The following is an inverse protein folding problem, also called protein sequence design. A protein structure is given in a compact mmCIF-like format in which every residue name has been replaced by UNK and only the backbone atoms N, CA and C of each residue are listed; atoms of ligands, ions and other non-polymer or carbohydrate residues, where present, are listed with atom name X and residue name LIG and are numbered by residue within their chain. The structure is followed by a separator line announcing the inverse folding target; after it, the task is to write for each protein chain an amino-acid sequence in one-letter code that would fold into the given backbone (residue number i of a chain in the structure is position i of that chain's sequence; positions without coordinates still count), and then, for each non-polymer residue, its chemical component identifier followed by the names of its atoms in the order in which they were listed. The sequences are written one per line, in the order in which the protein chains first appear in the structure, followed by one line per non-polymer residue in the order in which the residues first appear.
data_IF_782610573080
#
_entry.id   IF_782610573080
#
_cell.length_a   1.000
_cell.length_b   1.000
_cell.length_c   1.000
_cell.angle_alpha   90.00
_cell.angle_beta   90.00
_cell.angle_gamma   90.00
#
_symmetry.space_group_name_H-M   'P 1'
#
loop_
_entity.id
_entity.type
_entity.pdbx_description
1 polymer ?
#
# COMPACT_ATOMS: atom_id res chain seq x y z
N UNK A 1 4.33 103.56 15.81
CA UNK A 1 5.04 102.98 16.75
C UNK A 1 4.30 102.04 17.49
N UNK A 2 2.76 101.73 17.13
CA UNK A 2 1.61 100.93 17.90
C UNK A 2 1.60 99.41 17.50
N UNK A 3 1.65 99.57 16.24
CA UNK A 3 1.40 98.24 15.72
C UNK A 3 2.54 96.95 15.99
N UNK A 4 3.62 97.30 15.78
CA UNK A 4 4.68 96.61 15.82
C UNK A 4 4.54 95.20 17.52
N UNK A 5 4.00 95.77 18.30
CA UNK A 5 3.91 94.54 19.34
C UNK A 5 3.27 93.42 19.58
N UNK A 6 2.07 94.11 18.55
CA UNK A 6 1.04 92.65 18.42
C UNK A 6 1.76 91.92 17.36
N UNK A 7 2.17 91.92 16.07
CA UNK A 7 2.88 91.34 15.36
C UNK A 7 3.94 90.46 16.13
N UNK A 8 4.83 90.71 16.57
CA UNK A 8 6.27 90.33 17.65
C UNK A 8 5.57 89.21 18.30
N UNK A 9 4.25 88.85 18.89
CA UNK A 9 3.32 88.08 19.79
C UNK A 9 3.33 87.01 18.96
N UNK A 10 2.74 87.40 17.68
CA UNK A 10 1.79 86.41 16.78
C UNK A 10 2.62 85.78 16.30
N UNK A 11 4.73 86.50 16.08
CA UNK A 11 5.51 85.79 15.22
C UNK A 11 5.93 84.76 16.35
N UNK A 12 6.33 84.90 17.50
CA UNK A 12 6.46 84.26 18.91
C UNK A 12 5.21 82.85 18.72
N UNK A 13 4.05 83.37 18.83
CA UNK A 13 3.34 82.22 18.84
C UNK A 13 3.32 81.00 17.71
N UNK A 14 3.53 81.67 16.26
CA UNK A 14 3.74 80.85 15.44
C UNK A 14 5.23 80.18 14.98
N UNK A 15 5.83 80.86 15.42
CA UNK A 15 7.85 80.03 15.72
C UNK A 15 7.35 78.93 16.86
N UNK A 16 6.62 79.00 17.86
CA UNK A 16 6.06 77.75 18.91
C UNK A 16 5.21 76.67 18.16
N UNK A 17 4.34 77.39 17.30
CA UNK A 17 3.67 76.18 16.73
C UNK A 17 4.30 75.29 15.76
N UNK A 18 5.00 76.07 14.90
CA UNK A 18 6.10 75.67 13.96
C UNK A 18 7.13 74.19 14.91
N UNK A 19 7.38 74.41 15.95
CA UNK A 19 8.26 73.83 16.45
C UNK A 19 7.66 72.78 17.16
N UNK A 20 6.27 72.83 17.80
CA UNK A 20 5.36 71.70 18.24
C UNK A 20 5.17 70.66 16.94
N UNK A 21 4.74 71.41 15.67
CA UNK A 21 4.59 70.44 14.81
C UNK A 21 5.89 70.02 14.41
N UNK A 22 7.03 69.91 14.56
CA UNK A 22 8.61 69.44 13.93
C UNK A 22 8.40 68.26 14.96
N UNK A 23 8.43 68.44 16.28
CA UNK A 23 8.24 67.29 17.36
C UNK A 23 7.12 66.09 17.03
N UNK A 24 5.89 66.78 16.65
CA UNK A 24 5.12 65.57 16.13
C UNK A 24 5.31 65.00 15.43
N UNK A 25 6.20 65.38 14.28
CA UNK A 25 6.14 64.97 12.54
C UNK A 25 7.87 64.05 13.21
N UNK A 26 8.64 64.65 14.01
CA UNK A 26 9.84 64.01 14.98
C UNK A 26 8.98 62.66 15.22
N UNK A 27 7.77 62.83 15.93
CA UNK A 27 7.40 61.49 16.94
C UNK A 27 6.92 60.09 16.23
N UNK A 28 6.34 61.05 15.06
CA UNK A 28 5.35 60.05 13.93
C UNK A 28 6.51 59.59 13.13
N UNK A 29 7.67 60.06 12.83
CA UNK A 29 8.73 59.45 11.78
C UNK A 29 9.29 58.31 12.54
N UNK A 30 9.34 58.31 13.98
CA UNK A 30 9.76 57.43 14.59
C UNK A 30 8.86 56.21 15.04
N UNK A 31 7.61 56.37 15.45
CA UNK A 31 6.66 55.37 15.18
C UNK A 31 6.38 54.56 13.95
N UNK A 32 6.37 55.69 13.08
CA UNK A 32 6.17 55.03 11.74
C UNK A 32 7.69 53.68 11.41
N UNK A 33 8.64 54.60 11.32
CA UNK A 33 9.70 53.46 11.52
C UNK A 33 9.80 52.16 12.30
N UNK A 34 9.29 52.23 13.69
CA UNK A 34 9.14 51.55 14.91
C UNK A 34 7.98 50.26 14.14
N UNK A 35 6.90 50.66 13.69
CA UNK A 35 5.90 49.62 13.14
C UNK A 35 7.01 49.03 11.40
N UNK A 36 7.24 49.36 11.07
CA UNK A 36 7.96 48.87 10.11
C UNK A 36 8.73 47.92 9.87
N UNK A 37 9.40 48.20 11.42
CA UNK A 37 10.53 46.73 11.65
C UNK A 37 9.94 45.73 12.19
N UNK A 38 8.41 46.09 13.25
CA UNK A 38 8.01 45.25 13.56
C UNK A 38 7.16 44.32 12.41
N UNK A 39 6.52 45.27 11.33
CA UNK A 39 5.91 44.76 10.19
C UNK A 39 7.08 43.43 9.61
N UNK A 40 8.13 43.95 9.35
CA UNK A 40 9.33 42.86 8.75
C UNK A 40 9.90 41.98 9.47
N UNK A 41 10.11 41.93 10.85
CA UNK A 41 9.69 41.19 11.74
C UNK A 41 8.75 40.03 11.69
N UNK A 42 7.31 40.21 11.32
CA UNK A 42 6.13 39.52 11.35
C UNK A 42 6.41 38.84 10.38
N UNK A 43 6.92 39.27 8.94
CA UNK A 43 6.88 38.72 7.88
C UNK A 43 7.99 37.85 7.62
N UNK A 44 9.01 37.89 8.46
CA UNK A 44 9.72 36.61 8.61
C UNK A 44 9.68 35.53 9.89
N UNK A 45 8.77 36.03 10.62
CA UNK A 45 8.00 34.69 11.82
C UNK A 45 7.63 34.00 10.90
N UNK A 46 6.49 34.53 9.89
CA UNK A 46 5.30 33.77 8.76
C UNK A 46 6.09 33.32 7.94
N UNK A 47 7.05 33.20 7.10
CA UNK A 47 7.57 32.67 6.60
C UNK A 47 8.66 31.90 7.21
N UNK A 48 9.37 31.66 8.27
CA UNK A 48 9.34 30.79 9.00
C UNK A 48 8.47 29.45 8.80
N UNK A 49 7.49 30.09 9.69
CA UNK A 49 5.55 29.22 9.70
C UNK A 49 5.76 28.73 8.84
N UNK A 50 5.66 29.06 7.58
CA UNK A 50 5.02 28.56 6.49
C UNK A 50 5.95 27.48 5.91
N UNK A 51 7.53 27.63 6.08
CA UNK A 51 8.49 26.66 5.89
C UNK A 51 7.96 25.19 6.68
N UNK A 52 8.43 25.61 8.10
CA UNK A 52 8.18 24.58 9.23
C UNK A 52 6.86 23.48 8.60
N UNK A 53 5.61 24.35 8.44
CA UNK A 53 4.39 23.76 7.84
C UNK A 53 4.23 22.76 7.10
N UNK A 54 4.84 23.07 5.94
CA UNK A 54 5.37 22.76 4.62
C UNK A 54 6.32 21.64 4.98
N UNK A 55 7.08 20.97 6.03
CA UNK A 55 7.69 20.28 5.95
C UNK A 55 7.10 19.14 7.06
N UNK A 56 6.11 19.56 8.13
CA UNK A 56 5.75 19.07 9.13
C UNK A 56 4.17 18.21 8.20
N UNK A 57 3.78 18.93 6.48
CA UNK A 57 2.74 18.23 5.74
C UNK A 57 3.29 17.18 5.30
N UNK A 58 4.96 17.24 4.68
CA UNK A 58 5.56 16.02 3.97
C UNK A 58 5.94 15.43 4.72
N UNK A 59 6.09 15.16 6.17
CA UNK A 59 6.19 14.38 7.14
C UNK A 59 5.39 13.57 7.01
N UNK A 60 3.96 14.23 7.46
CA UNK A 60 2.56 13.77 7.59
C UNK A 60 2.47 12.87 6.54
N UNK A 61 2.35 13.02 5.07
CA UNK A 61 2.11 12.04 4.31
C UNK A 61 2.90 11.20 4.62
N UNK A 62 4.56 11.15 4.54
CA UNK A 62 5.28 9.92 4.55
C UNK A 62 4.76 9.09 5.67
N UNK A 63 4.33 9.37 6.81
CA UNK A 63 4.24 8.45 8.02
C UNK A 63 2.63 7.97 7.52
N UNK A 64 1.80 8.29 6.66
CA UNK A 64 0.50 8.13 6.37
C UNK A 64 0.69 6.88 5.54
N UNK A 65 2.04 7.37 4.32
CA UNK A 65 2.09 5.89 3.55
C UNK A 65 2.32 4.46 4.59
N UNK A 66 3.26 5.04 5.76
CA UNK A 66 4.00 3.50 6.03
C UNK A 66 2.84 2.99 7.49
N UNK A 67 1.83 4.06 8.06
CA UNK A 67 1.08 3.22 8.66
C UNK A 67 -0.01 2.35 8.41
N UNK A 68 -0.41 2.11 7.13
CA UNK A 68 -0.63 0.69 6.38
C UNK A 68 -0.33 -0.22 6.60
N UNK A 69 1.19 0.24 6.10
CA UNK A 69 2.13 -1.56 5.90
C UNK A 69 2.40 -1.73 7.47
N UNK A 70 2.55 -0.70 8.01
CA UNK A 70 2.91 -1.19 9.66
C UNK A 70 1.45 -2.23 10.17
N UNK A 71 0.64 -1.91 9.95
CA UNK A 71 -0.88 -2.51 10.79
C UNK A 71 -0.55 -4.01 9.52
N UNK A 72 -0.47 -3.92 8.26
CA UNK A 72 -0.69 -5.01 7.40
C UNK A 72 0.25 -6.34 7.99
N UNK A 73 1.63 -5.73 8.21
CA UNK A 73 2.31 -6.42 8.68
C UNK A 73 2.66 -6.86 10.06
N UNK A 74 1.94 -6.41 11.27
CA UNK A 74 1.55 -6.46 12.47
C UNK A 74 0.18 -7.54 12.10
N UNK A 75 -0.22 -7.72 11.27
CA UNK A 75 -1.47 -8.93 10.91
C UNK A 75 -0.81 -9.68 10.45
N UNK A 76 0.29 -10.07 9.18
CA UNK A 76 0.65 -10.91 9.00
C UNK A 76 1.56 -11.29 9.87
N UNK A 77 2.24 -10.84 10.65
CA UNK A 77 3.11 -11.63 12.09
C UNK A 77 2.51 -12.04 12.85
N UNK A 78 1.09 -11.86 13.52
CA UNK A 78 0.13 -12.13 14.46
C UNK A 78 -0.33 -13.40 13.60
N UNK A 79 -0.74 -13.68 12.32
CA UNK A 79 -1.47 -14.52 11.67
C UNK A 79 -0.20 -16.01 11.64
N UNK A 80 0.92 -15.75 11.35
CA UNK A 80 2.63 -16.38 10.91
C UNK A 80 2.27 -16.99 12.37
N UNK A 81 2.16 -16.15 13.48
CA UNK A 81 2.70 -16.59 15.29
C UNK A 81 1.48 -17.20 15.64
N UNK A 82 0.30 -17.09 15.60
CA UNK A 82 -0.97 -18.08 15.66
C UNK A 82 -0.61 -19.61 15.27
N UNK A 83 -0.92 -19.74 13.55
CA UNK A 83 0.05 -21.05 13.02
C UNK A 83 1.17 -21.54 13.77
N UNK A 84 2.36 -21.06 14.07
CA UNK A 84 3.19 -21.25 14.85
C UNK A 84 2.84 -21.83 16.32
N UNK A 85 2.14 -21.48 17.16
CA UNK A 85 1.52 -22.03 18.37
C UNK A 85 0.49 -23.28 18.52
N UNK A 86 -0.34 -22.87 16.97
CA UNK A 86 -1.13 -24.15 16.50
C UNK A 86 -0.62 -25.11 16.27
N UNK A 87 0.34 -25.17 15.69
CA UNK A 87 1.70 -26.71 15.40
C UNK A 87 2.42 -26.49 16.61
N UNK A 88 2.54 -26.01 17.53
CA UNK A 88 3.46 -26.65 18.78
C UNK A 88 1.87 -27.35 19.06
N UNK A 89 1.03 -27.18 19.38
CA UNK A 89 -0.12 -27.80 20.10
C UNK A 89 -0.20 -28.88 19.55
N UNK A 90 -0.66 -29.17 18.08
CA UNK A 90 -0.36 -30.39 17.29
C UNK A 90 0.39 -31.10 17.93
N UNK A 91 1.57 -30.85 17.66
CA UNK A 91 3.34 -31.89 18.25
C UNK A 91 2.69 -31.91 20.08
N UNK A 92 2.08 -31.71 20.56
CA UNK A 92 1.46 -31.76 21.99
C UNK A 92 0.43 -32.51 21.98
N UNK A 93 -0.21 -33.01 20.90
CA UNK A 93 -0.87 -34.25 21.27
C UNK A 93 -2.39 -33.70 21.26
N UNK A 94 -2.66 -32.40 21.09
CA UNK A 94 -3.84 -31.62 21.42
C UNK A 94 -4.57 -32.36 20.20
N UNK A 95 -6.45 -32.34 20.91
CA UNK A 95 -7.25 -32.82 19.48
C UNK A 95 -7.61 -31.77 19.55
N UNK A 96 -7.88 -30.63 19.93
CA UNK A 96 -8.80 -29.48 19.54
C UNK A 96 -8.23 -28.03 18.29
N UNK A 97 -7.44 -28.96 17.81
CA UNK A 97 -6.59 -27.79 16.54
C UNK A 97 -7.53 -27.02 15.94
N UNK A 98 -7.27 -25.89 15.86
CA UNK A 98 -7.55 -24.88 14.91
C UNK A 98 -7.30 -24.93 13.80
N UNK A 99 -7.75 -25.43 12.66
CA UNK A 99 -7.29 -26.08 11.37
C UNK A 99 -7.72 -24.16 10.24
N UNK A 100 -8.30 -23.05 11.13
CA UNK A 100 -8.20 -21.94 10.27
C UNK A 100 -7.13 -21.36 10.63
N UNK A 101 -6.54 -21.50 12.28
CA UNK A 101 -5.25 -20.83 12.01
C UNK A 101 -3.77 -21.35 11.46
N UNK A 102 -3.95 -22.22 11.47
CA UNK A 102 -3.27 -22.79 10.02
C UNK A 102 -3.44 -22.15 8.97
N UNK A 103 -4.64 -22.16 8.07
CA UNK A 103 -4.76 -21.93 6.68
C UNK A 103 -4.52 -20.16 7.08
N UNK A 104 -5.25 -19.63 7.84
CA UNK A 104 -4.46 -18.18 8.07
C UNK A 104 -3.29 -17.66 7.83
N UNK A 105 -2.61 -18.26 8.99
CA UNK A 105 -1.06 -18.52 9.24
C UNK A 105 -0.01 -18.97 7.70
N UNK A 106 -0.53 -19.47 7.42
CA UNK A 106 0.25 -20.33 5.87
C UNK A 106 0.02 -19.50 4.55
N UNK A 107 -1.67 -18.70 4.47
CA UNK A 107 -1.61 -17.75 3.66
C UNK A 107 -1.00 -16.21 4.17
N UNK A 108 -0.89 -16.02 5.07
CA UNK A 108 0.26 -14.53 5.91
C UNK A 108 1.29 -15.07 5.43
N UNK A 109 2.15 -15.96 5.95
CA UNK A 109 3.66 -16.84 5.41
C UNK A 109 3.45 -16.79 3.86
N UNK A 110 2.67 -17.37 3.11
CA UNK A 110 2.98 -17.22 2.39
C UNK A 110 2.22 -17.20 1.02
N UNK A 111 1.16 -16.87 0.97
CA UNK A 111 -0.29 -15.96 -0.11
C UNK A 111 0.47 -16.66 -1.52
N UNK A 112 0.67 -17.91 -2.14
CA UNK A 112 1.16 -17.88 -2.95
C UNK A 112 2.62 -17.47 -3.81
N UNK A 113 3.25 -16.66 -2.39
CA UNK A 113 4.49 -15.86 -3.26
C UNK A 113 5.62 -16.99 -3.68
N UNK A 114 5.81 -18.01 -4.69
CA UNK A 114 6.18 -18.63 -5.45
C UNK A 114 7.96 -18.16 -5.81
N UNK A 115 7.52 -16.51 -6.01
CA UNK A 115 9.01 -15.86 -6.07
C UNK A 115 9.63 -15.56 -4.97
N UNK A 116 9.45 -15.38 -3.46
CA UNK A 116 9.87 -15.34 -2.50
C UNK A 116 10.76 -16.71 -2.22
N UNK A 117 9.80 -17.43 -2.36
CA UNK A 117 10.11 -19.37 -1.93
C UNK A 117 10.90 -19.67 -3.08
N UNK A 118 11.25 -18.92 -4.52
CA UNK A 118 12.03 -19.49 -5.01
C UNK A 118 13.56 -18.59 -4.86
N UNK A 119 13.15 -17.76 -4.36
CA UNK A 119 15.07 -17.01 -3.97
C UNK A 119 15.48 -17.86 -2.84
N UNK A 120 14.94 -18.60 -2.11
CA UNK A 120 15.32 -19.56 -1.22
C UNK A 120 16.24 -20.36 -1.74
N UNK A 121 16.12 -20.99 -2.73
CA UNK A 121 17.01 -22.02 -3.37
C UNK A 121 17.78 -21.14 -4.10
N UNK A 122 17.88 -19.99 -4.34
CA UNK A 122 18.80 -19.73 -5.48
C UNK A 122 20.07 -18.93 -4.16
N UNK A 123 19.35 -19.12 -3.19
CA UNK A 123 20.46 -18.61 -2.00
C UNK A 123 20.95 -19.68 -1.31
N UNK A 124 20.96 -21.11 -1.67
CA UNK A 124 21.15 -21.96 -1.64
C UNK A 124 20.38 -22.49 0.44
N UNK A 125 19.64 -21.57 0.70
CA UNK A 125 18.97 -22.39 2.19
C UNK A 125 17.91 -23.14 1.72
N UNK A 126 17.55 -23.28 0.84
CA UNK A 126 16.85 -25.35 0.46
C UNK A 126 16.82 -25.89 -0.59
N UNK A 127 16.97 -26.88 -0.31
CA UNK A 127 17.28 -28.00 -1.53
C UNK A 127 16.31 -28.61 -2.13
N UNK A 128 15.25 -29.03 -1.70
CA UNK A 128 13.97 -29.96 -1.76
C UNK A 128 12.76 -29.28 -2.66
N UNK A 129 13.70 -29.21 -4.15
CA UNK A 129 12.79 -28.58 -5.34
C UNK A 129 11.28 -29.52 -5.53
N UNK A 130 11.72 -31.09 -5.05
CA UNK A 130 10.31 -32.03 -5.37
C UNK A 130 9.43 -30.91 -4.24
N UNK A 131 9.53 -30.17 -3.29
CA UNK A 131 8.52 -29.95 -2.49
C UNK A 131 7.73 -28.95 -3.00
N UNK A 132 9.10 -27.76 -3.45
CA UNK A 132 8.44 -26.75 -4.20
C UNK A 132 7.99 -26.91 -5.65
N UNK A 133 7.68 -27.76 -6.39
CA UNK A 133 7.61 -28.14 -7.74
C UNK A 133 6.19 -28.81 -7.12
N UNK A 134 5.78 -29.66 -6.21
CA UNK A 134 4.56 -29.88 -5.84
C UNK A 134 3.14 -29.22 -5.73
N UNK A 135 4.24 -27.87 -4.56
CA UNK A 135 3.45 -26.72 -4.57
C UNK A 135 3.03 -25.85 -5.53
N UNK A 136 3.76 -25.44 -5.87
CA UNK A 136 3.58 -24.54 -6.99
C UNK A 136 3.53 -24.92 -8.62
N UNK A 137 3.50 -26.01 -9.10
CA UNK A 137 3.77 -26.67 -10.31
C UNK A 137 4.91 -26.44 -11.05
N UNK A 138 5.70 -25.94 -10.86
CA UNK A 138 6.94 -25.62 -11.06
C UNK A 138 7.67 -25.56 -10.70
N UNK A 139 9.33 -25.43 -10.79
CA UNK A 139 10.63 -25.66 -10.62
C UNK A 139 10.65 -24.09 -10.40
N UNK A 140 11.68 -23.93 -9.15
CA UNK A 140 12.33 -22.49 -8.75
C UNK A 140 13.45 -21.76 -9.88
N UNK A 141 13.43 -22.40 -10.07
CA UNK A 141 14.80 -22.01 -11.83
C UNK A 141 13.52 -21.17 -12.69
N UNK A 142 12.55 -21.72 -12.86
CA UNK A 142 11.30 -21.05 -13.64
C UNK A 142 10.88 -19.83 -12.80
N UNK A 143 10.10 -19.99 -12.22
CA UNK A 143 9.82 -18.89 -11.23
C UNK A 143 10.51 -17.35 -11.45
N UNK A 144 12.00 -17.91 -10.94
CA UNK A 144 12.96 -16.57 -11.47
C UNK A 144 13.59 -16.13 -12.69
N UNK A 145 13.61 -17.22 -13.37
CA UNK A 145 13.39 -16.65 -14.99
C UNK A 145 12.63 -15.84 -15.51
N UNK A 146 11.29 -16.18 -15.36
CA UNK A 146 10.34 -15.05 -15.10
C UNK A 146 9.77 -14.49 -14.20
N UNK A 147 10.39 -13.98 -12.96
CA UNK A 147 10.10 -13.00 -12.19
C UNK A 147 9.69 -11.33 -12.41
N UNK A 148 10.03 -11.07 -13.23
CA UNK A 148 9.71 -9.72 -13.95
C UNK A 148 8.41 -9.77 -14.72
N UNK A 149 7.68 -11.24 -14.80
CA UNK A 149 6.10 -11.48 -15.62
C UNK A 149 5.36 -11.39 -14.61
N UNK A 150 4.10 -10.50 -14.12
CA UNK A 150 3.70 -10.82 -12.89
C UNK A 150 2.23 -11.73 -13.07
N UNK A 151 1.70 -12.09 -14.14
CA UNK A 151 0.80 -12.48 -14.35
C UNK A 151 1.29 -14.01 -13.94
N UNK A 152 3.14 -14.27 -14.38
CA UNK A 152 3.17 -15.74 -14.12
C UNK A 152 3.18 -16.06 -12.52
N UNK A 153 3.95 -14.94 -12.11
CA UNK A 153 4.08 -15.13 -10.66
C UNK A 153 3.08 -15.38 -10.07
N UNK A 154 1.78 -15.04 -9.95
CA UNK A 154 0.50 -14.74 -9.70
C UNK A 154 -0.21 -16.24 -9.83
N UNK A 155 -0.24 -16.26 -11.08
CA UNK A 155 -0.96 -17.80 -11.48
C UNK A 155 0.07 -19.27 -10.61
N UNK A 156 0.92 -18.66 -10.35
CA UNK A 156 1.93 -19.70 -9.52
C UNK A 156 1.27 -19.95 -8.25
N UNK A 157 1.57 -18.74 -7.93
CA UNK A 157 0.78 -18.28 -6.42
C UNK A 157 -1.20 -18.89 -6.10
N UNK A 158 -1.50 -18.80 -7.07
CA UNK A 158 -3.27 -19.43 -7.10
C UNK A 158 -3.05 -20.84 -6.86
N UNK A 159 -1.70 -21.38 -7.80
CA UNK A 159 -1.82 -23.12 -7.54
C UNK A 159 -0.99 -22.96 -5.97
N UNK A 160 -0.39 -22.43 -5.85
CA UNK A 160 0.23 -22.92 -4.49
C UNK A 160 -0.94 -22.31 -3.57
N UNK A 161 -1.67 -22.25 -3.68
CA UNK A 161 -2.62 -21.61 -2.40
C UNK A 161 -3.64 -22.63 -2.32
N UNK A 162 -4.00 -22.94 -3.71
CA UNK A 162 -5.27 -24.28 -4.23
C UNK A 162 -4.55 -25.22 -3.56
N UNK A 163 -3.40 -25.92 -3.87
CA UNK A 163 -2.62 -27.08 -3.36
C UNK A 163 -2.65 -26.99 -2.36
N UNK A 164 -2.13 -25.98 -1.12
CA UNK A 164 -1.65 -25.72 0.62
C UNK A 164 -3.08 -26.32 0.82
N UNK A 165 -4.44 -25.69 0.10
CA UNK A 165 -5.79 -25.54 1.29
C UNK A 165 -6.69 -26.68 0.59
N UNK A 166 -6.32 -27.83 -0.06
CA UNK A 166 -6.80 -29.22 -0.38
C UNK A 166 -8.28 -28.96 -1.69
N UNK A 167 -7.56 -27.56 -2.19
CA UNK A 167 -8.95 -27.17 -3.20
C UNK A 167 -8.89 -27.15 -4.84
N UNK A 168 -7.43 -27.55 -5.23
CA UNK A 168 -7.44 -28.05 -6.27
C UNK A 168 -8.33 -28.53 -7.42
N UNK A 169 -8.46 -28.27 -7.92
CA UNK A 169 -9.87 -28.80 -9.39
C UNK A 169 -8.99 -28.42 -9.99
N UNK A 170 -9.23 -29.25 -11.08
CA UNK A 170 -8.67 -30.62 -12.28
C UNK A 170 -8.82 -29.56 -13.60
N UNK A 171 -9.54 -28.22 -13.32
CA UNK A 171 -9.97 -27.67 -14.94
C UNK A 171 -8.96 -26.54 -14.52
N UNK A 172 -8.68 -26.09 -13.33
CA UNK A 172 -7.52 -25.22 -13.00
C UNK A 172 -6.40 -25.63 -12.96
N UNK A 173 -6.08 -27.10 -12.97
CA UNK A 173 -4.50 -27.90 -12.89
C UNK A 173 -4.70 -27.91 -14.28
N UNK A 174 -5.00 -28.35 -15.08
CA UNK A 174 -4.95 -28.71 -16.87
C UNK A 174 -5.01 -27.45 -17.57
N UNK A 175 -5.54 -26.32 -16.63
CA UNK A 175 -5.65 -24.92 -17.60
C UNK A 175 -4.30 -24.02 -17.03
N UNK A 176 -3.66 -24.34 -15.62
CA UNK A 176 -2.11 -23.70 -15.16
C UNK A 176 -1.27 -24.99 -16.20
N UNK A 177 -1.33 -25.88 -16.40
CA UNK A 177 -0.54 -26.59 -17.11
C UNK A 177 -0.16 -26.45 -18.30
N UNK A 178 -1.34 -26.10 -18.69
CA UNK A 178 -1.26 -25.52 -20.38
C UNK A 178 -0.95 -24.19 -20.38
N UNK A 179 -0.72 -23.49 -19.68
CA UNK A 179 -0.62 -22.06 -19.37
C UNK A 179 1.76 -22.11 -19.51
N UNK A 180 1.74 -22.92 -18.78
CA UNK A 180 3.24 -23.46 -18.37
C UNK A 180 4.01 -24.03 -19.61
N UNK A 181 3.53 -25.06 -19.97
CA UNK A 181 4.10 -25.81 -21.03
C UNK A 181 4.43 -24.70 -22.44
N UNK A 182 2.80 -23.91 -22.34
CA UNK A 182 3.22 -23.18 -23.63
C UNK A 182 4.31 -21.92 -23.24
N UNK A 183 4.67 -21.45 -21.99
CA UNK A 183 5.57 -20.45 -21.42
C UNK A 183 6.85 -21.12 -21.68
N UNK A 184 7.25 -22.12 -21.37
CA UNK A 184 8.04 -23.49 -21.24
C UNK A 184 9.03 -23.36 -22.97
N UNK A 185 7.88 -23.31 -23.75
CA UNK A 185 8.49 -23.20 -24.71
C UNK A 185 8.75 -22.22 -25.90
N UNK A 186 8.29 -21.04 -25.22
CA UNK A 186 8.94 -19.69 -25.33
C UNK A 186 10.35 -19.44 -24.96
N UNK A 187 10.83 -19.32 -25.94
CA UNK A 187 12.47 -18.77 -26.20
C UNK A 187 12.75 -17.56 -25.35
N UNK A 188 12.39 -16.59 -25.33
CA UNK A 188 12.02 -15.46 -24.71
C UNK A 188 11.41 -14.74 -23.84
N UNK A 189 11.73 -14.03 -22.72
CA UNK A 189 10.73 -13.62 -21.49
C UNK A 189 10.63 -12.37 -22.01
N UNK A 190 11.10 -11.58 -23.19
CA UNK A 190 10.22 -10.47 -23.37
C UNK A 190 9.09 -10.42 -24.31
N UNK A 191 9.13 -11.88 -25.37
CA UNK A 191 8.20 -12.38 -25.67
C UNK A 191 7.03 -12.67 -25.11
N UNK A 192 7.09 -13.36 -24.11
CA UNK A 192 6.32 -14.24 -22.93
C UNK A 192 5.47 -12.43 -22.50
N UNK A 193 6.41 -11.50 -22.26
CA UNK A 193 6.19 -10.56 -21.53
C UNK A 193 4.77 -9.52 -22.27
N UNK A 194 5.29 -9.44 -23.88
CA UNK A 194 4.53 -9.37 -24.43
C UNK A 194 3.02 -9.55 -25.43
N UNK A 195 3.42 -11.05 -25.33
CA UNK A 195 1.93 -11.89 -24.91
C UNK A 195 0.77 -11.55 -23.93
N UNK A 196 1.56 -11.18 -22.67
CA UNK A 196 0.39 -10.81 -21.55
C UNK A 196 -0.09 -9.12 -21.91
N UNK A 197 0.54 -8.25 -22.60
CA UNK A 197 -0.32 -7.17 -23.05
C UNK A 197 -1.29 -7.04 -23.96
N UNK A 198 -1.75 -7.53 -24.36
CA UNK A 198 -2.72 -7.57 -25.47
C UNK A 198 -3.92 -9.33 -24.97
N UNK A 199 -4.98 -9.26 -26.07
CA UNK A 199 -5.82 -10.45 -26.13
C UNK A 199 -5.52 -11.80 -26.81
N UNK A 200 -3.89 -11.41 -26.06
CA UNK A 200 -3.26 -12.88 -26.64
C UNK A 200 -4.14 -14.46 -26.29
N UNK A 201 -3.67 -15.71 -26.50
CA UNK A 201 -4.07 -16.44 -25.99
C UNK A 201 -3.68 -16.96 -24.72
N UNK A 202 -2.47 -16.06 -24.37
CA UNK A 202 -1.72 -16.26 -23.20
C UNK A 202 -2.55 -15.48 -22.02
N UNK A 203 -2.79 -14.44 -22.57
CA UNK A 203 -3.63 -13.42 -21.64
C UNK A 203 -5.19 -14.01 -21.56
N UNK A 204 -5.53 -14.81 -21.61
CA UNK A 204 -6.94 -15.15 -22.46
C UNK A 204 -6.88 -16.68 -20.80
N UNK A 205 -5.79 -17.96 -21.12
CA UNK A 205 -5.42 -18.53 -20.47
C UNK A 205 -5.21 -17.99 -18.85
N UNK A 206 -4.50 -16.94 -18.48
CA UNK A 206 -4.20 -15.97 -17.77
C UNK A 206 -5.73 -15.58 -16.74
N UNK A 207 -6.43 -15.60 -17.52
CA UNK A 207 -7.88 -14.65 -16.90
C UNK A 207 -8.80 -15.42 -16.58
N UNK A 208 -8.84 -16.75 -17.50
CA UNK A 208 -9.27 -18.23 -16.52
C UNK A 208 -8.89 -18.47 -15.87
N UNK A 209 -7.63 -18.87 -15.48
CA UNK A 209 -7.49 -19.05 -14.35
C UNK A 209 -7.38 -17.95 -13.22
N UNK A 210 -7.69 -16.50 -13.29
CA UNK A 210 -7.60 -16.07 -12.16
C UNK A 210 -9.43 -15.94 -11.89
N UNK A 211 -10.43 -16.18 -12.96
CA UNK A 211 -11.72 -16.45 -12.47
C UNK A 211 -12.24 -17.69 -11.97
N UNK A 212 -11.16 -19.09 -12.60
CA UNK A 212 -11.23 -20.18 -11.60
C UNK A 212 -11.09 -20.41 -10.59
N UNK A 213 -9.55 -19.23 -9.88
CA UNK A 213 -9.22 -18.88 -8.73
C UNK A 213 -10.32 -18.37 -8.05
N UNK A 214 -11.12 -17.28 -8.67
CA UNK A 214 -11.63 -16.17 -7.82
C UNK A 214 -13.16 -17.48 -7.31
N UNK A 215 -13.70 -17.59 -8.60
CA UNK A 215 -14.96 -18.91 -8.04
C UNK A 215 -14.35 -20.25 -7.31
N UNK A 216 -13.43 -20.58 -6.66
CA UNK A 216 -12.93 -21.66 -5.58
C UNK A 216 -13.35 -20.62 -4.87
N UNK A 217 -12.24 -19.69 -4.49
CA UNK A 217 -12.40 -18.88 -3.61
C UNK A 217 -13.49 -18.12 -2.55
N UNK A 218 -14.32 -18.22 -3.64
CA UNK A 218 -15.62 -17.68 -3.32
C UNK A 218 -16.60 -18.33 -2.82
N UNK A 219 -16.87 -20.20 -2.96
CA UNK A 219 -17.33 -20.95 -3.10
C UNK A 219 -17.13 -21.82 -1.41
N UNK A 220 -15.73 -21.02 -0.92
CA UNK A 220 -15.21 -21.23 0.60
C UNK A 220 -15.85 -20.77 1.72
N UNK A 221 -15.84 -19.30 1.18
CA UNK A 221 -16.33 -17.94 1.93
C UNK A 221 -17.55 -18.37 2.80
N UNK A 222 -17.71 -18.13 3.84
CA UNK A 222 -18.51 -18.64 4.97
C UNK A 222 -20.45 -17.69 4.35
N UNK A 223 -20.00 -16.77 3.54
CA UNK A 223 -21.34 -16.44 2.72
C UNK A 223 -22.25 -16.87 2.19
N UNK A 224 -21.83 -17.74 1.33
CA UNK A 224 -22.41 -18.67 0.33
C UNK A 224 -22.60 -20.00 0.66
N UNK A 225 -22.30 -20.36 2.11
CA UNK A 225 -22.85 -22.00 2.84
C UNK A 225 -23.99 -21.27 3.54
N UNK A 226 -24.89 -20.37 3.48
CA UNK A 226 -26.21 -19.85 3.86
C UNK A 226 -27.38 -20.39 2.79
N UNK A 227 -26.99 -20.54 2.04
CA UNK A 227 -28.52 -20.80 0.61
C UNK A 227 -28.32 -22.29 0.80
N UNK A 228 -29.80 -23.26 1.30
CA UNK A 228 -30.29 -24.11 0.61
C UNK A 228 -30.41 -23.89 -0.34
N UNK A 229 -30.44 -24.59 -1.52
CA UNK A 229 -30.65 -25.12 -2.63
C UNK A 229 -31.85 -26.02 -2.53
N UNK A 230 -32.77 -25.62 -1.90
CA UNK A 230 -34.27 -26.54 -2.30
C UNK A 230 -35.32 -26.01 -2.34
N UNK A 231 -36.11 -24.84 -3.64
CA UNK A 231 -36.98 -24.88 -4.25
C UNK A 231 -36.81 -24.68 -5.39
N UNK A 232 -37.05 -25.73 -6.43
CA UNK A 232 -37.39 -25.52 -7.95
C UNK A 232 -37.20 -27.44 -7.90
N UNK A 233 -38.35 -27.59 -7.76
CA UNK A 233 -38.78 -29.52 -8.15
C UNK A 233 -39.54 -29.39 -6.99
N UNK A 234 -41.16 -29.02 -7.44
CA UNK A 234 -42.25 -29.53 -6.77
C UNK A 234 -42.88 -28.58 -7.41
N UNK A 235 -43.96 -28.82 -9.24
CA UNK A 235 -44.83 -28.29 -9.51
C UNK A 235 -44.67 -28.95 -10.46
N UNK A 236 -44.73 -30.28 -11.30
CA UNK A 236 -45.24 -30.84 -12.09
C UNK A 236 -45.66 -32.12 -11.98
N UNK A 237 -46.72 -32.58 -11.18
CA UNK A 237 -47.52 -33.67 -10.95
C UNK A 237 -48.29 -34.09 -10.52
N UNK A 238 -49.42 -33.66 -11.39
CA UNK A 238 -50.85 -33.79 -11.59
C UNK A 238 -51.69 -32.75 -10.53
#
# INVERSE_FOLDING_TARGET
MAEEQPLLQQFAALKLDNQNVRDEMRSVKADARSKEDTIRDLEQQIQSLKTDLKSKDDILRALEQKVPLEVQAAKIGKDVRMRYLEEHRRRMGSKNIQHGRFKAGNHAAHRGRALVDALLYQSGERHDVNIYADLYGVEPKFVLQFQDIHEIITVCGFHGTLKSDGQMQSKFEDTFKGLVDYVKKADNAEKVKAEFKGSSLLSRKHQALEACFDEIIAADSPRYRGRPAKEAEKGMED
#
